data_IF_751877638350
#
_entry.id   IF_751877638350
#
_cell.length_a   1.000
_cell.length_b   1.000
_cell.length_c   1.000
_cell.angle_alpha   90.00
_cell.angle_beta   90.00
_cell.angle_gamma   90.00
#
_symmetry.space_group_name_H-M   'P 1'
#
loop_
_entity.id
_entity.type
_entity.pdbx_description
1 polymer ?
#
# COMPACT_ATOMS: atom_id res chain seq x y z
N UNK A 1 -15.13 -34.62 3.63
CA UNK A 1 -15.25 -34.25 5.47
C UNK A 1 -15.42 -33.16 5.18
N UNK A 2 -16.54 -32.33 5.88
CA UNK A 2 -17.50 -30.68 5.52
C UNK A 2 -16.24 -29.61 5.57
N UNK A 3 -15.71 -29.22 4.65
CA UNK A 3 -14.94 -28.07 4.78
C UNK A 3 -15.40 -27.05 5.55
N UNK A 4 -15.45 -26.84 6.87
CA UNK A 4 -16.47 -25.33 7.81
C UNK A 4 -15.60 -24.48 7.39
N UNK A 5 -16.30 -23.60 6.41
CA UNK A 5 -16.23 -22.00 6.30
C UNK A 5 -15.64 -21.67 7.15
N UNK A 6 -14.37 -20.91 6.85
CA UNK A 6 -13.83 -20.04 7.83
C UNK A 6 -14.44 -19.03 8.72
N UNK A 7 -15.09 -18.51 9.91
CA UNK A 7 -15.75 -17.79 10.52
C UNK A 7 -15.17 -16.59 10.63
N UNK A 8 -14.42 -15.60 9.55
CA UNK A 8 -14.07 -14.32 9.83
C UNK A 8 -15.34 -13.48 10.68
N UNK A 9 -15.00 -13.07 12.40
CA UNK A 9 -15.55 -11.83 13.14
C UNK A 9 -15.47 -10.82 12.21
N UNK A 10 -16.81 -10.02 12.37
CA UNK A 10 -16.79 -8.74 11.75
C UNK A 10 -16.43 -7.99 12.23
N UNK A 11 -15.78 -6.78 12.17
CA UNK A 11 -15.20 -5.39 13.18
C UNK A 11 -16.14 -4.71 13.39
N UNK A 12 -16.62 -4.44 14.90
CA UNK A 12 -17.44 -3.94 15.75
C UNK A 12 -17.57 -2.59 15.25
N UNK A 13 -17.12 -1.56 14.22
CA UNK A 13 -16.98 -0.72 13.78
C UNK A 13 -17.99 -0.60 12.64
N UNK A 14 -18.47 -1.73 12.05
CA UNK A 14 -19.21 -1.84 10.83
C UNK A 14 -20.65 -1.85 11.45
N UNK A 15 -21.41 -1.43 10.51
CA UNK A 15 -23.14 -1.76 10.94
C UNK A 15 -23.39 -3.21 10.35
N UNK A 16 -24.49 -3.59 10.86
CA UNK A 16 -25.10 -5.25 10.59
C UNK A 16 -25.53 -5.50 8.92
N UNK A 17 -25.86 -4.47 8.47
CA UNK A 17 -25.54 -4.29 6.86
C UNK A 17 -24.93 -3.37 6.59
N UNK A 18 -23.96 -3.58 5.54
CA UNK A 18 -22.99 -3.04 5.29
C UNK A 18 -21.99 -3.50 3.82
N UNK A 19 -21.97 -3.08 2.78
CA UNK A 19 -21.42 -3.61 2.18
C UNK A 19 -19.70 -3.39 2.23
N UNK A 20 -19.38 -2.51 2.71
CA UNK A 20 -18.18 -2.26 3.40
C UNK A 20 -17.99 -3.23 4.12
N UNK A 21 -18.82 -3.36 4.78
CA UNK A 21 -18.34 -4.90 6.15
C UNK A 21 -18.12 -6.28 5.04
N UNK A 22 -19.36 -6.33 4.18
CA UNK A 22 -18.60 -7.29 3.14
C UNK A 22 -17.23 -7.37 2.31
N UNK A 23 -16.95 -6.80 2.07
CA UNK A 23 -15.64 -6.13 1.58
C UNK A 23 -14.63 -6.15 2.54
N UNK A 24 -14.42 -5.77 3.29
CA UNK A 24 -13.59 -5.92 4.34
C UNK A 24 -13.21 -7.86 4.90
N UNK A 25 -14.56 -8.50 5.38
CA UNK A 25 -14.62 -9.61 5.39
C UNK A 25 -14.25 -10.54 4.52
N UNK A 26 -14.48 -10.10 3.13
CA UNK A 26 -14.02 -11.24 1.87
C UNK A 26 -12.30 -10.99 1.86
N UNK A 27 -12.08 -9.93 1.99
CA UNK A 27 -10.72 -9.35 2.19
C UNK A 27 -9.79 -10.65 3.03
N UNK A 28 -10.50 -10.25 4.31
CA UNK A 28 -10.11 -11.21 5.43
C UNK A 28 -10.22 -12.45 5.50
N UNK A 29 -10.48 -13.31 4.54
CA UNK A 29 -11.20 -14.43 3.51
C UNK A 29 -9.95 -14.93 2.93
N UNK A 30 -10.21 -13.78 2.15
CA UNK A 30 -9.10 -14.25 0.99
C UNK A 30 -7.58 -14.11 1.53
N UNK A 31 -7.06 -13.38 2.61
CA UNK A 31 -5.77 -13.42 3.44
C UNK A 31 -5.93 -15.14 3.63
N UNK A 32 -6.44 -15.73 4.34
CA UNK A 32 -6.35 -16.90 5.30
C UNK A 32 -6.98 -18.23 4.32
N UNK A 33 -7.66 -18.20 3.29
CA UNK A 33 -7.89 -19.32 2.54
C UNK A 33 -7.06 -19.42 0.86
N UNK A 34 -6.52 -18.43 0.58
CA UNK A 34 -5.73 -18.61 -0.57
C UNK A 34 -4.22 -18.77 -0.07
N UNK A 35 -3.37 -19.40 -0.83
CA UNK A 35 -2.41 -19.56 -0.67
C UNK A 35 -1.49 -18.63 -1.72
N UNK A 36 -0.61 -18.01 -1.18
CA UNK A 36 0.38 -17.14 -1.71
C UNK A 36 -0.06 -16.01 -2.08
N UNK A 37 -0.98 -15.82 -1.28
CA UNK A 37 -1.09 -14.25 -0.76
C UNK A 37 -0.41 -12.89 -1.64
N UNK A 38 1.43 -13.22 -1.27
CA UNK A 38 1.75 -12.23 -1.17
C UNK A 38 2.64 -12.65 -2.43
N UNK A 39 2.26 -13.45 -3.29
CA UNK A 39 2.79 -14.04 -4.77
C UNK A 39 2.41 -12.53 -5.47
N UNK A 40 3.62 -11.79 -6.32
CA UNK A 40 3.65 -10.91 -6.99
C UNK A 40 2.85 -11.39 -8.46
N UNK A 41 2.02 -10.13 -9.36
CA UNK A 41 1.55 -10.48 -9.99
C UNK A 41 1.31 -9.43 -10.70
N UNK A 42 0.98 -9.58 -12.33
CA UNK A 42 1.46 -8.42 -13.34
C UNK A 42 -0.32 -8.34 -13.64
N UNK A 43 -0.36 -7.03 -13.48
CA UNK A 43 -1.39 -6.11 -14.06
C UNK A 43 -1.69 -5.08 -15.54
N UNK A 44 -2.59 -5.97 -16.24
CA UNK A 44 -2.38 -5.14 -17.91
C UNK A 44 -2.42 -3.98 -18.50
N UNK A 45 -3.40 -2.87 -17.25
CA UNK A 45 -3.53 -1.72 -17.36
C UNK A 45 -2.54 -1.07 -16.12
N UNK A 46 -2.13 0.47 -16.32
CA UNK A 46 -2.00 1.31 -15.33
C UNK A 46 -3.10 1.57 -14.30
N UNK A 47 -3.19 0.91 -12.83
CA UNK A 47 -4.12 1.50 -11.99
C UNK A 47 -4.82 2.67 -12.07
N UNK A 48 -6.14 3.26 -13.14
CA UNK A 48 -6.72 4.69 -13.21
C UNK A 48 -6.77 4.86 -14.40
N UNK A 49 -6.12 4.04 -15.54
CA UNK A 49 -5.81 4.83 -17.30
C UNK A 49 -6.87 4.62 -17.71
N UNK A 50 -8.46 4.30 -17.07
CA UNK A 50 -9.59 4.34 -17.75
C UNK A 50 -10.57 5.53 -16.71
N UNK A 51 -9.99 6.43 -16.10
CA UNK A 51 -10.64 7.32 -15.68
C UNK A 51 -10.31 8.82 -16.40
N UNK A 52 -9.64 8.84 -17.46
CA UNK A 52 -9.44 9.72 -18.27
C UNK A 52 -10.03 10.58 -19.33
N UNK A 53 -11.43 10.24 -19.55
CA UNK A 53 -11.83 10.01 -20.89
C UNK A 53 -13.14 11.45 -20.92
N UNK A 54 -13.18 11.97 -19.62
CA UNK A 54 -14.17 12.86 -19.40
C UNK A 54 -13.80 14.08 -19.56
N UNK A 55 -12.47 14.61 -19.35
CA UNK A 55 -12.02 15.79 -19.42
C UNK A 55 -10.85 16.16 -20.09
N UNK A 56 -11.25 16.22 -21.68
CA UNK A 56 -10.53 16.69 -22.48
C UNK A 56 -11.12 17.98 -23.63
N UNK A 57 -10.88 19.10 -22.41
CA UNK A 57 -11.45 20.51 -22.88
C UNK A 57 -9.67 20.46 -24.17
N UNK A 58 -9.84 20.85 -25.40
CA UNK A 58 -9.02 21.36 -26.29
C UNK A 58 -7.72 21.32 -26.17
N UNK A 59 -7.11 20.68 -26.47
CA UNK A 59 -5.55 20.61 -27.04
C UNK A 59 -6.06 20.03 -28.49
N UNK A 60 -5.28 21.24 -29.86
CA UNK A 60 -5.59 20.21 -30.74
C UNK A 60 -3.76 20.20 -30.92
N UNK A 61 -3.51 18.62 -31.75
CA UNK A 61 -2.16 18.05 -32.28
C UNK A 61 -1.46 17.21 -31.15
N UNK A 62 -1.98 16.17 -31.12
CA UNK A 62 -1.25 15.52 -30.71
C UNK A 62 -1.14 14.05 -31.85
N UNK A 63 -0.47 13.73 -32.29
CA UNK A 63 -0.75 12.56 -33.88
C UNK A 63 -0.82 10.87 -32.84
N UNK A 64 -2.06 10.48 -32.90
CA UNK A 64 -2.51 8.87 -32.88
C UNK A 64 -1.60 7.87 -32.96
N UNK A 65 -0.49 7.74 -32.04
CA UNK A 65 -0.18 6.38 -31.74
C UNK A 65 -1.45 5.46 -31.06
N UNK A 66 -1.38 4.76 -32.38
CA UNK A 66 -2.71 3.83 -32.65
C UNK A 66 -2.62 2.72 -31.37
N UNK A 67 -3.50 3.07 -30.27
CA UNK A 67 -3.51 2.52 -28.79
C UNK A 67 -4.11 0.89 -28.91
N UNK A 68 -3.58 0.17 -29.47
CA UNK A 68 -3.64 -1.40 -29.95
C UNK A 68 -3.47 -2.24 -28.41
N UNK A 69 -3.64 -1.66 -27.46
CA UNK A 69 -3.44 -2.46 -26.37
C UNK A 69 -5.45 -3.35 -25.62
N UNK A 70 -4.91 -4.61 -26.22
CA UNK A 70 -6.20 -5.62 -26.10
C UNK A 70 -7.04 -5.24 -24.33
N UNK A 71 -7.94 -5.04 -24.50
CA UNK A 71 -8.95 -4.50 -23.32
C UNK A 71 -8.89 -5.66 -22.24
N UNK A 72 -8.72 -5.41 -21.07
CA UNK A 72 -8.40 -6.09 -20.27
C UNK A 72 -9.73 -7.45 -19.90
N UNK A 73 -9.33 -8.46 -19.98
CA UNK A 73 -10.42 -9.79 -19.93
C UNK A 73 -10.52 -10.10 -19.07
N UNK A 74 -9.11 -9.71 -17.72
CA UNK A 74 -9.47 -10.48 -17.03
C UNK A 74 -8.55 -11.35 -16.26
N UNK A 75 -7.20 -11.60 -17.51
CA UNK A 75 -6.35 -12.59 -17.87
C UNK A 75 -6.81 -13.70 -18.43
N UNK A 76 -7.68 -13.88 -18.83
CA UNK A 76 -8.24 -15.26 -20.01
C UNK A 76 -7.21 -14.97 -21.34
N UNK A 77 -6.61 -13.75 -21.71
CA UNK A 77 -5.43 -13.67 -22.84
C UNK A 77 -4.89 -12.54 -22.46
N UNK A 78 -5.07 -11.48 -21.78
CA UNK A 78 -4.08 -9.98 -21.18
C UNK A 78 -3.20 -10.92 -19.82
N UNK A 79 -2.34 -10.19 -19.79
CA UNK A 79 -1.30 -10.22 -18.49
C UNK A 79 -1.56 -10.02 -17.16
N UNK A 80 -2.95 -10.00 -16.78
CA UNK A 80 -3.49 -10.01 -15.70
C UNK A 80 -3.87 -10.64 -15.21
N UNK A 81 -3.23 -10.30 -13.49
CA UNK A 81 -3.05 -12.28 -12.37
C UNK A 81 -2.09 -13.29 -12.71
N UNK A 82 -1.41 -13.14 -13.76
CA UNK A 82 -0.11 -13.77 -14.23
C UNK A 82 0.77 -13.61 -13.38
N UNK A 83 1.94 -15.20 -12.89
CA UNK A 83 2.99 -14.70 -12.11
C UNK A 83 4.00 -13.04 -12.40
N UNK A 84 4.50 -12.13 -11.90
CA UNK A 84 5.36 -11.73 -12.43
C UNK A 84 6.52 -11.89 -12.66
N UNK A 85 7.30 -13.25 -12.07
CA UNK A 85 8.12 -13.81 -12.72
C UNK A 85 8.25 -14.48 -14.06
N UNK A 86 7.74 -14.29 -14.66
CA UNK A 86 7.16 -14.78 -16.21
C UNK A 86 7.44 -13.16 -16.95
N UNK A 87 7.09 -12.32 -16.45
CA UNK A 87 7.24 -11.30 -17.11
C UNK A 87 8.19 -9.94 -16.41
N UNK A 88 9.62 -9.90 -16.28
CA UNK A 88 10.66 -9.24 -15.57
C UNK A 88 10.85 -7.95 -15.48
N UNK A 89 10.04 -7.06 -17.05
CA UNK A 89 10.25 -5.88 -17.33
C UNK A 89 8.99 -5.11 -17.17
N UNK A 90 8.25 -5.83 -16.67
CA UNK A 90 6.44 -5.06 -16.51
C UNK A 90 6.34 -4.63 -15.65
N UNK A 91 6.14 -3.26 -15.71
CA UNK A 91 5.98 -2.16 -14.84
C UNK A 91 4.85 -1.96 -14.05
N UNK A 92 3.80 -2.24 -13.92
CA UNK A 92 2.55 -3.04 -13.11
C UNK A 92 2.61 -4.25 -12.29
N UNK A 93 2.72 -4.23 -11.29
CA UNK A 93 3.46 -5.52 -10.82
C UNK A 93 3.04 -5.16 -9.53
N UNK A 94 1.49 -5.97 -8.56
CA UNK A 94 1.17 -6.36 -7.30
C UNK A 94 1.22 -7.34 -6.23
N UNK A 95 1.60 -7.69 -5.51
CA UNK A 95 0.79 -8.79 -4.67
C UNK A 95 -0.30 -8.60 -4.66
N UNK A 96 -0.75 -10.41 -4.55
CA UNK A 96 -2.00 -10.27 -4.88
C UNK A 96 -2.71 -9.75 -3.64
N UNK A 97 -2.12 -9.53 -2.30
CA UNK A 97 -2.71 -8.92 -1.51
C UNK A 97 -3.02 -7.56 -1.51
N UNK A 98 -1.96 -7.12 -1.93
CA UNK A 98 -2.47 -5.02 -1.98
C UNK A 98 -3.35 -5.13 -3.23
N UNK A 99 -3.23 -5.88 -4.11
CA UNK A 99 -4.29 -5.79 -5.25
C UNK A 99 -5.90 -5.89 -4.89
N UNK A 100 -6.24 -6.93 -3.98
CA UNK A 100 -7.31 -7.03 -3.06
C UNK A 100 -7.33 -6.31 -2.37
N UNK A 101 -6.90 -5.70 -1.68
CA UNK A 101 -6.93 -4.76 -0.34
C UNK A 101 -7.20 -3.40 -1.12
N UNK A 102 -6.56 -2.81 -2.51
CA UNK A 102 -6.88 -1.81 -3.57
C UNK A 102 -8.28 -1.91 -3.57
N UNK A 103 -8.38 -3.12 -4.40
CA UNK A 103 -10.23 -3.62 -4.69
C UNK A 103 -10.97 -3.12 -3.58
N UNK A 104 -10.57 -3.95 -2.56
CA UNK A 104 -11.23 -3.54 -1.44
C UNK A 104 -11.36 -2.30 -1.22
N UNK A 105 -10.42 -1.16 -0.99
CA UNK A 105 -10.76 0.35 -0.61
C UNK A 105 -11.40 0.91 -1.65
N UNK A 106 -11.34 0.91 -2.86
CA UNK A 106 -12.16 1.03 -4.40
C UNK A 106 -13.55 1.04 -3.90
N UNK A 107 -14.06 -0.39 -3.94
CA UNK A 107 -15.41 -1.02 -3.41
C UNK A 107 -15.91 -0.09 -2.38
N UNK A 108 -15.17 -0.11 -1.27
CA UNK A 108 -15.55 1.24 -0.30
C UNK A 108 -15.99 2.23 -0.66
N UNK A 109 -14.84 3.17 -1.49
CA UNK A 109 -15.11 4.46 -2.33
C UNK A 109 -16.18 4.39 -2.75
N UNK A 110 -16.66 3.36 -3.88
CA UNK A 110 -17.54 3.28 -4.71
C UNK A 110 -18.90 3.18 -4.05
N UNK A 111 -19.21 2.33 -2.66
CA UNK A 111 -20.76 2.44 -2.15
C UNK A 111 -20.61 3.57 -1.56
N UNK A 112 -19.72 4.87 -0.94
CA UNK A 112 -20.12 6.31 -0.98
C UNK A 112 -19.86 7.28 -1.52
N UNK A 113 -19.80 7.21 -2.92
CA UNK A 113 -20.09 7.77 -4.46
C UNK A 113 -22.01 7.99 -4.46
N UNK A 114 -23.07 9.12 -4.02
CA UNK A 114 -24.29 9.40 -4.73
C UNK A 114 -24.21 8.69 -6.17
N UNK A 115 -24.00 8.84 -6.95
CA UNK A 115 -23.88 9.45 -8.30
C UNK A 115 -23.70 7.42 -9.16
N UNK A 116 -22.63 6.76 -8.38
CA UNK A 116 -23.17 5.50 -8.60
C UNK A 116 -24.36 4.86 -8.24
N UNK A 117 -25.11 5.89 -7.59
CA UNK A 117 -26.46 5.14 -7.24
C UNK A 117 -27.71 6.24 -8.01
N UNK A 118 -27.13 6.71 -8.40
CA UNK A 118 -28.37 7.83 -9.37
C UNK A 118 -29.11 8.72 -8.03
N UNK A 119 -28.10 9.22 -7.05
CA UNK A 119 -28.09 9.96 -5.77
C UNK A 119 -28.01 11.70 -5.85
N UNK A 120 -28.42 12.28 -4.88
CA UNK A 120 -28.02 13.47 -4.72
C UNK A 120 -28.47 13.31 -2.87
N UNK A 121 -27.22 13.35 -2.07
CA UNK A 121 -27.17 13.37 -0.95
C UNK A 121 -26.67 14.91 -0.18
N UNK A 122 -25.51 15.05 -0.18
CA UNK A 122 -25.04 16.58 0.15
C UNK A 122 -23.50 16.92 -0.85
N UNK A 123 -23.40 18.20 -0.86
CA UNK A 123 -22.28 18.35 -2.14
C UNK A 123 -20.59 17.73 -1.74
N UNK A 124 -20.63 17.24 -0.63
CA UNK A 124 -19.55 16.68 -0.05
C UNK A 124 -18.83 15.47 0.44
N UNK A 125 -20.29 14.91 0.00
CA UNK A 125 -20.43 13.26 0.34
C UNK A 125 -19.52 12.30 -0.08
N UNK A 126 -19.26 11.93 -1.04
CA UNK A 126 -17.98 11.25 -1.62
C UNK A 126 -16.55 11.77 -1.34
N UNK A 127 -16.45 13.17 -0.80
CA UNK A 127 -14.95 13.64 -0.54
C UNK A 127 -15.35 13.23 0.93
N UNK A 128 -15.84 13.46 1.86
CA UNK A 128 -16.31 12.79 3.27
C UNK A 128 -16.27 11.09 3.06
N UNK A 129 -17.02 10.79 2.47
CA UNK A 129 -16.55 9.14 2.42
C UNK A 129 -15.17 8.30 1.94
N UNK A 130 -14.35 9.44 1.01
CA UNK A 130 -13.01 9.01 1.03
C UNK A 130 -12.70 9.16 2.25
N UNK A 131 -12.73 10.13 2.86
CA UNK A 131 -12.10 10.29 4.69
C UNK A 131 -12.23 9.28 5.42
N UNK A 132 -13.88 8.74 5.38
CA UNK A 132 -14.43 7.75 6.32
C UNK A 132 -13.17 6.21 6.03
N UNK A 133 -13.02 5.73 4.49
CA UNK A 133 -12.12 4.76 4.67
C UNK A 133 -10.83 4.87 4.78
N UNK A 134 -10.18 6.16 4.20
CA UNK A 134 -8.84 6.68 5.11
C UNK A 134 -8.42 6.51 6.29
N UNK A 135 -9.94 7.17 7.30
CA UNK A 135 -9.78 6.58 8.82
C UNK A 135 -10.62 5.50 9.30
N UNK A 136 -10.92 4.56 8.76
CA UNK A 136 -10.40 3.12 8.94
C UNK A 136 -9.30 2.26 8.74
N UNK A 137 -8.80 2.88 7.31
CA UNK A 137 -7.39 2.29 7.10
C UNK A 137 -6.25 2.87 8.51
N UNK A 138 -6.26 3.86 8.98
CA UNK A 138 -5.95 4.32 9.89
C UNK A 138 -5.92 3.66 11.47
N UNK A 139 -7.05 3.20 11.83
CA UNK A 139 -8.06 2.44 12.86
C UNK A 139 -7.11 0.84 12.41
N UNK A 140 -7.23 0.64 11.24
CA UNK A 140 -6.36 -0.99 11.11
C UNK A 140 -5.10 -0.85 10.66
N UNK A 141 -4.07 0.21 11.05
CA UNK A 141 -2.84 0.77 11.05
C UNK A 141 -2.81 -0.04 13.09
N UNK A 142 -3.56 1.14 13.56
CA UNK A 142 -3.49 1.37 14.96
C UNK A 142 -3.74 -0.20 15.76
N UNK A 143 -5.06 -1.26 15.20
CA UNK A 143 -5.48 -2.27 15.58
C UNK A 143 -4.10 -3.81 15.22
N UNK A 144 -3.51 -3.32 13.83
CA UNK A 144 -2.38 -4.05 13.80
C UNK A 144 -0.96 -3.64 15.14
N UNK A 145 -1.24 -2.61 15.42
CA UNK A 145 -0.14 -2.55 16.96
C UNK A 145 1.28 -2.94 16.43
N UNK A 146 2.35 -2.28 15.97
CA UNK A 146 3.52 -2.52 15.80
C UNK A 146 3.68 -3.32 14.83
N UNK A 147 2.82 -4.30 14.34
CA UNK A 147 2.82 -5.38 13.02
C UNK A 147 2.63 -4.17 11.70
N UNK A 148 3.06 -3.23 11.99
CA UNK A 148 3.64 -2.40 10.31
C UNK A 148 3.93 -2.84 9.02
N UNK A 149 3.96 -4.34 8.95
CA UNK A 149 4.68 -5.28 7.98
C UNK A 149 3.52 -5.76 7.31
N UNK A 150 2.62 -5.74 8.48
CA UNK A 150 1.52 -6.53 7.30
C UNK A 150 0.29 -5.40 6.79
N UNK A 151 0.75 -4.34 6.32
CA UNK A 151 0.57 -2.92 5.42
C UNK A 151 1.20 -3.23 4.49
N UNK A 152 2.39 -3.23 4.85
CA UNK A 152 3.54 -4.05 3.27
C UNK A 152 2.78 -5.61 2.72
N UNK A 153 2.66 -5.19 1.42
CA UNK A 153 1.83 -6.87 0.46
C UNK A 153 2.80 -7.55 0.78
N UNK A 154 4.55 -7.77 1.06
CA UNK A 154 4.69 -8.93 1.14
C UNK A 154 6.11 -8.88 2.35
N UNK A 155 5.65 -8.73 3.61
CA UNK A 155 6.54 -8.69 4.42
C UNK A 155 7.83 -9.95 4.44
N UNK A 156 7.36 -10.88 4.11
CA UNK A 156 7.97 -11.90 4.11
C UNK A 156 9.17 -12.00 2.77
N UNK A 157 8.85 -11.58 1.54
CA UNK A 157 9.04 -11.95 0.56
C UNK A 157 10.37 -10.25 0.01
N UNK A 158 9.75 -9.15 0.91
CA UNK A 158 10.53 -7.93 1.26
C UNK A 158 11.98 -8.34 2.02
N UNK A 159 11.74 -8.52 3.20
CA UNK A 159 13.21 -9.46 3.93
C UNK A 159 13.91 -10.80 3.29
N UNK A 160 13.09 -11.27 3.03
CA UNK A 160 14.13 -12.18 2.26
C UNK A 160 14.63 -11.86 0.75
N UNK A 161 14.37 -10.82 -0.35
CA UNK A 161 14.41 -9.71 -1.43
C UNK A 161 15.70 -9.18 -0.57
N UNK A 162 15.61 -8.78 0.29
CA UNK A 162 16.96 -7.29 0.72
C UNK A 162 17.70 -8.54 1.36
N UNK A 163 17.66 -9.63 1.99
CA UNK A 163 18.68 -10.17 2.40
C UNK A 163 19.24 -10.94 1.09
N UNK A 164 18.68 -11.02 0.06
CA UNK A 164 19.43 -11.56 -1.18
C UNK A 164 20.04 -10.45 -2.37
N UNK A 165 19.68 -9.40 -2.13
CA UNK A 165 20.01 -8.10 -2.41
C UNK A 165 21.38 -8.05 -1.68
N UNK A 166 21.02 -7.87 -0.81
CA UNK A 166 22.72 -7.88 0.43
C UNK A 166 23.56 -8.62 0.45
N UNK A 167 23.04 -10.12 -0.21
CA UNK A 167 24.29 -10.93 -0.48
C UNK A 167 25.00 -10.95 -1.62
N UNK A 168 24.07 -10.73 -2.48
CA UNK A 168 24.42 -10.09 -4.02
C UNK A 168 25.54 -9.10 -3.84
N UNK A 169 25.32 -8.07 -3.38
CA UNK A 169 26.21 -6.63 -3.44
C UNK A 169 27.62 -7.25 -2.76
N UNK A 170 27.52 -8.05 -1.60
CA UNK A 170 28.64 -8.75 -0.97
C UNK A 170 29.30 -9.25 -2.18
N UNK A 171 28.83 -10.38 -2.75
CA UNK A 171 28.96 -10.69 -4.10
C UNK A 171 29.98 -9.91 -5.32
N UNK A 172 28.99 -8.96 -5.39
CA UNK A 172 29.41 -8.05 -6.16
C UNK A 172 31.40 -7.17 -5.86
N UNK A 173 31.29 -7.18 -4.43
CA UNK A 173 32.37 -6.28 -4.02
C UNK A 173 33.91 -7.46 -3.83
N UNK A 174 33.44 -8.79 -3.64
CA UNK A 174 34.30 -9.75 -3.74
C UNK A 174 34.94 -10.11 -5.30
N UNK A 175 34.21 -10.20 -6.07
CA UNK A 175 34.71 -10.01 -7.65
C UNK A 175 35.20 -8.59 -7.86
N UNK A 176 34.82 -7.50 -7.74
CA UNK A 176 35.44 -6.04 -8.05
C UNK A 176 37.23 -6.46 -7.24
N UNK A 177 37.24 -7.18 -5.84
CA UNK A 177 38.77 -7.11 -5.25
C UNK A 177 39.38 -8.03 -6.35
N UNK A 178 38.87 -9.42 -6.07
CA UNK A 178 39.50 -10.17 -6.99
C UNK A 178 40.39 -9.88 -8.45
N UNK A 179 39.64 -8.67 -9.26
CA UNK A 179 39.93 -8.16 -10.25
C UNK A 179 41.00 -6.80 -10.18
N UNK A 180 40.84 -6.64 -8.94
CA UNK A 180 41.59 -5.21 -8.43
C UNK A 180 41.37 -3.93 -8.36
N UNK A 181 39.77 -3.95 -8.51
CA UNK A 181 39.00 -2.95 -9.07
C UNK A 181 38.03 -2.48 -7.69
N UNK A 182 37.87 -2.95 -6.74
CA UNK A 182 37.54 -2.55 -5.42
C UNK A 182 39.14 -1.73 -4.69
N UNK A 183 39.51 -0.30 -5.31
CA UNK A 183 39.86 0.13 -4.47
C UNK A 183 39.72 1.87 -4.83
N UNK A 184 40.22 3.07 -4.12
CA UNK A 184 39.87 4.06 -3.57
C UNK A 184 40.31 5.20 -5.18
N UNK A 185 40.75 4.23 -6.03
CA UNK A 185 41.11 5.06 -7.61
C UNK A 185 41.42 4.00 -8.70
N UNK A 186 40.02 2.82 -8.59
CA UNK A 186 39.58 2.00 -9.56
C UNK A 186 38.71 3.08 -10.79
N UNK A 187 38.77 1.90 -11.66
CA UNK A 187 37.61 2.32 -12.96
C UNK A 187 36.16 2.60 -12.66
N UNK A 188 35.83 1.78 -11.45
CA UNK A 188 35.11 1.49 -10.52
C UNK A 188 34.43 3.01 -10.24
N UNK A 189 34.10 4.24 -10.16
CA UNK A 189 33.89 5.10 -9.15
C UNK A 189 32.53 5.08 -9.08
N UNK A 190 32.65 5.51 -7.63
CA UNK A 190 31.40 5.86 -6.84
C UNK A 190 31.58 4.55 -6.00
N UNK A 191 31.57 3.74 -6.38
CA UNK A 191 31.85 2.65 -5.38
C UNK A 191 31.54 2.53 -4.41
N UNK A 192 32.02 3.25 -3.33
CA UNK A 192 31.54 3.70 -2.05
C UNK A 192 30.37 4.47 -1.34
N UNK A 193 30.44 5.39 -2.50
CA UNK A 193 28.81 6.01 -3.04
C UNK A 193 27.57 4.86 -2.89
N UNK A 194 28.08 4.11 -3.21
CA UNK A 194 27.04 3.10 -3.62
C UNK A 194 26.63 1.93 -2.33
N UNK A 195 28.36 1.77 -1.87
CA UNK A 195 27.95 0.81 -0.53
C UNK A 195 27.83 1.74 0.89
N UNK A 196 27.67 3.13 0.60
CA UNK A 196 27.09 4.52 1.62
C UNK A 196 25.56 4.12 1.62
N UNK A 197 24.89 4.22 0.40
CA UNK A 197 23.17 4.57 0.24
C UNK A 197 22.89 2.89 1.21
N UNK A 198 23.29 1.51 0.49
CA UNK A 198 23.08 0.27 1.10
C UNK A 198 23.30 -0.32 2.36
N UNK A 199 24.44 0.85 3.45
CA UNK A 199 24.65 0.61 4.33
C UNK A 199 23.63 1.18 5.43
N UNK A 200 23.09 2.39 4.95
CA UNK A 200 22.15 3.68 5.26
C UNK A 200 20.62 2.74 5.59
N UNK A 201 20.71 2.24 4.39
CA UNK A 201 18.87 1.47 3.69
C UNK A 201 19.23 -0.13 4.73
N UNK A 202 19.86 -0.54 4.62
CA UNK A 202 20.15 -1.90 5.53
C UNK A 202 20.27 -1.66 7.53
N UNK A 203 21.03 0.18 7.96
CA UNK A 203 20.66 0.22 9.10
C UNK A 203 19.12 0.29 9.50
N UNK A 204 18.39 1.37 8.17
CA UNK A 204 17.19 1.67 8.79
C UNK A 204 16.25 0.18 9.05
N UNK A 205 16.38 -0.49 7.43
CA UNK A 205 15.80 -1.91 7.91
C UNK A 205 15.96 -2.98 8.82
N UNK A 206 16.60 -2.96 9.86
CA UNK A 206 17.47 -3.51 11.23
C UNK A 206 16.79 -2.77 12.21
N UNK A 207 16.56 -1.57 12.66
CA UNK A 207 16.19 -0.98 13.70
C UNK A 207 14.97 -0.30 13.85
N UNK A 208 13.91 -0.44 12.86
CA UNK A 208 12.34 -0.61 12.54
C UNK A 208 12.07 -1.81 13.08
N UNK A 209 12.71 -3.11 12.47
CA UNK A 209 12.60 -4.34 12.97
C UNK A 209 12.05 -4.91 11.77
N UNK A 210 12.32 -4.24 9.98
CA UNK A 210 12.07 -5.05 8.83
C UNK A 210 12.96 -6.49 9.23
N UNK A 211 14.20 -6.36 9.08
CA UNK A 211 14.88 -6.94 9.04
C UNK A 211 15.21 -7.92 10.31
N UNK A 212 14.78 -8.85 11.02
CA UNK A 212 14.94 -9.54 12.56
C UNK A 212 15.85 -10.62 12.88
N UNK A 213 16.96 -10.50 12.32
CA UNK A 213 17.94 -11.63 12.34
C UNK A 213 18.48 -12.27 13.56
N UNK A 214 17.64 -13.45 13.84
CA UNK A 214 18.47 -14.55 14.81
C UNK A 214 19.33 -15.00 14.66
N UNK A 215 20.10 -15.29 15.49
CA UNK A 215 21.24 -15.72 15.79
C UNK A 215 21.67 -17.09 15.07
N UNK A 216 22.02 -17.56 13.54
CA UNK A 216 22.07 -18.32 12.63
C UNK A 216 23.50 -19.34 13.28
N UNK A 217 23.38 -20.51 13.19
CA UNK A 217 24.87 -21.30 13.11
C UNK A 217 25.07 -21.77 12.07
N UNK A 218 24.26 -21.67 11.04
CA UNK A 218 24.43 -22.01 10.00
C UNK A 218 25.66 -21.54 9.36
N UNK A 219 26.23 -21.76 8.30
CA UNK A 219 27.46 -21.78 7.15
C UNK A 219 27.64 -20.89 6.29
N UNK A 220 26.17 -20.56 5.89
CA UNK A 220 25.51 -19.36 5.01
C UNK A 220 24.82 -18.54 5.32
N UNK A 221 25.14 -17.04 4.41
CA UNK A 221 24.50 -15.47 4.68
C UNK A 221 23.19 -15.65 4.81
N UNK A 222 22.82 -14.86 6.15
CA UNK A 222 21.72 -14.81 5.87
C UNK A 222 20.96 -13.27 6.55
N UNK A 223 21.63 -12.45 6.19
CA UNK A 223 21.72 -11.47 6.65
C UNK A 223 22.28 -10.19 7.23
N UNK A 224 23.15 -11.23 8.82
CA UNK A 224 23.75 -11.37 9.63
C UNK A 224 25.28 -10.49 9.15
N UNK A 225 25.37 -9.52 10.04
CA UNK A 225 26.98 -8.26 9.68
C UNK A 225 27.01 -8.14 8.61
N UNK A 226 26.11 -7.70 7.90
CA UNK A 226 26.08 -7.10 6.63
C UNK A 226 26.96 -5.82 6.64
N UNK A 227 26.37 -4.81 7.61
CA UNK A 227 27.07 -3.02 7.70
C UNK A 227 28.94 -3.58 8.06
N UNK A 228 29.03 -4.66 9.13
CA UNK A 228 30.27 -4.84 8.98
C UNK A 228 31.19 -5.59 7.85
N UNK A 229 30.54 -6.44 7.04
CA UNK A 229 30.89 -6.73 5.83
C UNK A 229 31.11 -5.97 4.99
N UNK A 230 30.38 -4.73 4.59
CA UNK A 230 30.74 -3.41 4.10
C UNK A 230 31.65 -2.40 4.50
N UNK A 231 31.95 -2.49 5.85
CA UNK A 231 33.07 -1.54 6.05
C UNK A 231 33.81 -2.26 6.33
N UNK A 232 34.38 -3.79 6.14
CA UNK A 232 35.31 -4.63 6.17
C UNK A 232 36.17 -4.44 4.43
N UNK A 233 35.06 -4.18 4.05
CA UNK A 233 35.84 -4.13 2.06
C UNK A 233 35.94 -2.79 1.58
N UNK A 234 35.39 -1.82 2.26
CA UNK A 234 35.08 -0.27 2.19
C UNK A 234 37.18 -0.08 2.57
N UNK A 235 37.26 -0.47 4.22
CA UNK A 235 38.60 -0.74 4.75
C UNK A 235 39.62 -1.25 3.74
N UNK A 236 39.36 -2.37 3.08
CA UNK A 236 40.27 -2.46 2.67
C UNK A 236 40.65 -2.10 1.12
N UNK A 237 39.77 -1.75 0.68
CA UNK A 237 40.23 -0.75 -0.62
C UNK A 237 40.05 0.47 -0.33
N UNK A 238 40.47 1.45 0.77
CA UNK A 238 40.66 2.39 0.84
C UNK A 238 39.09 3.33 0.65
N UNK A 239 37.87 2.96 0.39
CA UNK A 239 37.02 3.48 -0.08
C UNK A 239 36.22 4.11 1.01
N UNK A 240 35.22 5.56 0.24
CA UNK A 240 34.52 5.95 1.28
C UNK A 240 33.23 6.38 1.18
N UNK A 241 32.09 6.48 1.50
CA UNK A 241 30.92 6.22 1.35
C UNK A 241 29.90 7.62 1.18
N UNK A 242 28.87 7.41 0.21
CA UNK A 242 27.95 8.87 0.02
C UNK A 242 26.70 8.60 -0.77
N UNK A 243 25.93 9.20 -1.90
CA UNK A 243 24.25 8.73 -2.13
C UNK A 243 24.18 9.60 -3.66
N UNK A 244 23.03 9.04 -4.66
CA UNK A 244 23.11 9.20 -5.78
C UNK A 244 22.06 10.72 -6.59
N UNK A 245 21.36 11.19 -7.76
CA UNK A 245 21.59 11.77 -8.95
C UNK A 245 21.05 13.28 -9.13
N UNK A 246 19.81 13.40 -8.93
CA UNK A 246 18.84 14.58 -8.50
C UNK A 246 18.01 14.85 -7.81
N UNK A 247 18.43 13.37 -6.31
CA UNK A 247 18.49 13.68 -5.05
C UNK A 247 19.74 14.36 -4.36
N UNK A 248 20.44 15.10 -5.09
CA UNK A 248 21.40 15.87 -4.32
C UNK A 248 20.42 17.23 -4.58
N UNK A 249 19.79 17.60 -5.09
CA UNK A 249 18.89 19.37 -5.26
C UNK A 249 17.77 19.34 -4.22
N UNK A 250 17.58 17.52 -4.11
CA UNK A 250 16.28 17.73 -2.99
C UNK A 250 17.05 17.23 -1.84
N UNK A 251 18.58 16.88 -1.47
CA UNK A 251 19.31 16.83 -0.26
C UNK A 251 19.75 18.22 0.25
N UNK A 252 20.29 18.87 -0.82
CA UNK A 252 20.55 20.29 -0.83
C UNK A 252 19.66 21.41 -0.26
N UNK A 253 17.83 20.98 -0.95
CA UNK A 253 17.22 21.99 -0.21
C UNK A 253 16.67 21.33 1.21
N UNK A 254 17.04 20.02 1.36
CA UNK A 254 16.43 19.39 2.90
C UNK A 254 17.23 19.62 4.07
N UNK A 255 19.59 19.59 3.70
CA UNK A 255 19.97 19.99 4.45
C UNK A 255 20.48 21.47 4.67
N UNK A 256 19.76 22.75 3.88
CA UNK A 256 19.57 23.96 3.98
C UNK A 256 18.51 24.44 5.65
N UNK A 257 17.37 23.72 4.74
CA UNK A 257 16.32 23.74 5.51
C UNK A 257 16.46 23.04 6.69
N UNK A 258 17.41 21.91 7.07
CA UNK A 258 17.77 21.46 8.34
C UNK A 258 18.40 21.73 8.95
N UNK A 259 19.49 22.47 8.24
CA UNK A 259 20.35 23.66 8.60
C UNK A 259 19.71 25.02 9.45
N UNK A 260 19.08 25.05 9.13
CA UNK A 260 18.20 27.05 9.21
C UNK A 260 17.45 26.24 10.64
N UNK A 261 16.32 25.38 10.68
CA UNK A 261 15.52 24.77 11.65
C UNK A 261 16.43 23.85 12.45
N UNK A 262 17.90 23.43 12.63
CA UNK A 262 17.63 23.04 13.23
C UNK A 262 17.46 21.62 13.62
N UNK A 263 16.84 20.72 12.99
CA UNK A 263 16.24 19.95 12.81
C UNK A 263 16.96 18.53 13.57
N UNK A 264 16.45 17.73 15.04
CA UNK A 264 16.99 16.71 15.86
C UNK A 264 15.77 15.81 15.52
N UNK A 265 15.85 14.51 15.08
CA UNK A 265 15.18 13.59 15.05
C UNK A 265 14.93 12.94 16.27
N UNK A 266 13.83 13.02 16.70
CA UNK A 266 13.14 12.49 17.70
C UNK A 266 14.02 10.82 18.78
N UNK A 267 14.43 10.82 19.68
CA UNK A 267 15.35 10.15 20.51
C UNK A 267 14.22 8.90 20.86
N UNK A 268 12.95 8.88 20.99
CA UNK A 268 12.35 8.01 21.69
C UNK A 268 12.06 6.76 21.37
N UNK A 269 12.49 5.71 22.09
CA UNK A 269 11.99 4.46 21.45
C UNK A 269 10.75 3.87 21.11
N UNK A 270 9.53 4.21 21.76
CA UNK A 270 8.80 4.36 21.63
C UNK A 270 7.92 5.44 20.82
N UNK A 271 6.90 5.25 19.78
CA UNK A 271 6.22 6.12 19.40
C UNK A 271 7.37 7.54 19.31
N UNK A 272 7.97 7.71 18.24
CA UNK A 272 9.14 8.63 18.34
C UNK A 272 8.58 9.73 17.53
N UNK A 273 7.47 9.26 16.70
CA UNK A 273 6.66 10.84 16.13
C UNK A 273 5.28 10.85 16.71
N UNK A 274 5.52 10.40 17.83
CA UNK A 274 4.10 10.84 18.60
C UNK A 274 2.98 10.13 17.67
N UNK A 275 2.90 9.54 17.10
CA UNK A 275 1.71 9.22 16.44
C UNK A 275 0.25 8.69 16.98
N UNK A 276 0.66 7.87 18.01
CA UNK A 276 -0.77 7.47 19.21
C UNK A 276 -0.98 8.56 20.10
N UNK A 277 -0.25 9.98 20.23
CA UNK A 277 -0.72 11.00 20.80
C UNK A 277 -1.56 11.70 19.93
N UNK A 278 -1.15 11.70 18.58
CA UNK A 278 -1.82 12.85 17.56
C UNK A 278 -2.93 11.86 16.87
N UNK A 279 -2.71 10.21 16.62
CA UNK A 279 -4.07 9.80 16.66
C UNK A 279 -5.09 10.08 17.43
N UNK A 280 -4.65 10.50 18.75
CA UNK A 280 -5.64 10.45 19.93
C UNK A 280 -6.52 11.92 19.76
N UNK A 281 -5.36 12.70 19.58
CA UNK A 281 -6.18 13.94 19.46
C UNK A 281 -7.18 13.66 17.88
N UNK A 282 -6.51 13.60 16.97
CA UNK A 282 -7.19 13.27 15.74
C UNK A 282 -8.87 12.50 16.18
N UNK A 283 -8.94 11.43 16.83
CA UNK A 283 -9.94 10.89 17.21
C UNK A 283 -10.82 11.71 18.33
N UNK A 284 -10.42 12.53 18.86
CA UNK A 284 -11.21 13.41 19.62
C UNK A 284 -11.98 14.61 18.76
N UNK A 285 -11.05 15.08 17.47
CA UNK A 285 -11.61 16.43 17.23
C UNK A 285 -12.20 15.68 15.88
N UNK A 286 -11.77 14.78 15.22
CA UNK A 286 -12.50 14.22 13.80
C UNK A 286 -13.56 13.57 14.07
N UNK A 287 -14.50 13.97 14.51
CA UNK A 287 -15.74 13.58 14.93
C UNK A 287 -17.13 14.17 14.65
N UNK A 288 -16.47 15.38 13.85
CA UNK A 288 -17.57 16.35 13.42
C UNK A 288 -18.89 15.47 12.36
N UNK A 289 -20.03 15.58 12.20
CA UNK A 289 -20.78 15.29 11.66
C UNK A 289 -20.64 15.48 10.04
N UNK A 290 -20.72 14.74 9.09
CA UNK A 290 -20.91 14.72 7.89
C UNK A 290 -22.21 14.63 7.17
N UNK A 291 -23.02 15.97 6.37
CA UNK A 291 -24.61 15.96 5.82
C UNK A 291 -25.15 15.95 6.91
N UNK A 292 -24.80 16.42 8.27
CA UNK A 292 -25.68 15.87 9.33
C UNK A 292 -26.24 14.95 10.00
N UNK A 293 -25.57 14.02 9.60
CA UNK A 293 -25.22 12.45 10.40
C UNK A 293 -24.69 12.65 11.15
N UNK A 294 -24.67 12.26 12.76
CA UNK A 294 -24.13 12.20 13.64
C UNK A 294 -23.40 10.98 14.06
N UNK A 295 -21.86 11.86 14.44
CA UNK A 295 -21.28 10.47 14.41
C UNK A 295 -20.20 10.79 15.82
N UNK A 296 -19.92 9.55 16.57
CA UNK A 296 -18.91 9.66 17.56
C UNK A 296 -17.84 8.84 18.17
N UNK A 297 -17.17 8.88 16.52
CA UNK A 297 -15.75 7.80 15.91
C UNK A 297 -15.50 8.16 14.80
N UNK A 298 -14.01 8.07 14.95
CA UNK A 298 -14.13 8.24 13.30
C UNK A 298 -13.90 6.96 12.33
N UNK A 299 -13.83 6.97 11.18
CA UNK A 299 -14.33 5.58 10.42
C UNK A 299 -15.95 4.97 10.83
N UNK A 300 -15.50 3.66 10.54
CA UNK A 300 -17.32 2.85 9.94
C UNK A 300 -17.78 3.30 8.53
N UNK A 301 -19.51 3.36 8.73
CA UNK A 301 -19.73 3.41 7.12
C UNK A 301 -21.14 3.97 7.36
N UNK A 302 -21.04 5.17 8.02
CA UNK A 302 -22.30 6.12 8.05
C UNK A 302 -22.24 6.74 6.77
N UNK A 303 -21.11 6.61 5.90
CA UNK A 303 -21.69 7.25 4.44
C UNK A 303 -21.47 6.14 3.65
N UNK A 304 -21.58 5.26 3.83
CA UNK A 304 -22.15 3.42 2.87
C UNK A 304 -23.41 3.87 2.92
N UNK A 305 -23.79 4.08 1.19
CA UNK A 305 -25.02 4.02 0.69
C UNK A 305 -25.86 2.95 1.22
N UNK A 306 -25.62 1.34 1.12
CA UNK A 306 -26.22 0.37 1.77
C UNK A 306 -26.31 0.47 3.11
N UNK A 307 -25.70 1.04 3.69
CA UNK A 307 -26.16 1.64 5.49
C UNK A 307 -27.97 2.12 5.61
N UNK A 308 -27.48 3.27 4.75
CA UNK A 308 -29.14 3.89 4.58
C UNK A 308 -30.70 3.15 4.59
N UNK A 309 -31.10 3.65 5.29
CA UNK A 309 -32.97 3.10 5.03
C UNK A 309 -33.18 2.92 3.87
N UNK A 310 -34.26 2.23 3.05
CA UNK A 310 -35.21 2.61 2.14
C UNK A 310 -35.39 3.61 1.87
N UNK A 311 -36.03 4.71 3.19
CA UNK A 311 -36.79 5.67 2.93
C UNK A 311 -35.85 6.86 2.81
N UNK A 312 -34.32 6.36 3.35
CA UNK A 312 -33.42 7.66 2.86
C UNK A 312 -32.63 7.96 1.43
N UNK A 313 -32.84 6.29 0.90
CA UNK A 313 -32.43 6.32 -0.12
C UNK A 313 -33.15 6.63 -1.37
N UNK A 314 -34.75 6.42 -1.54
CA UNK A 314 -35.90 7.08 -2.17
C UNK A 314 -35.54 8.93 -2.02
N UNK A 315 -35.44 9.21 -1.19
CA UNK A 315 -35.44 10.55 -0.52
C UNK A 315 -34.24 10.95 -1.65
N UNK A 316 -33.28 10.42 -1.45
CA UNK A 316 -32.34 11.66 -1.84
C UNK A 316 -31.73 10.51 -3.73
N UNK A 317 -32.59 9.64 -4.16
CA UNK A 317 -32.46 9.15 -5.25
C UNK A 317 -32.97 10.63 -6.60
N UNK A 318 -33.09 10.52 -7.67
CA UNK A 318 -33.57 11.31 -8.95
C UNK A 318 -34.90 10.89 -8.82
N UNK A 319 -34.75 9.15 -9.03
CA UNK A 319 -36.11 8.93 -9.84
C UNK A 319 -37.10 8.68 -8.31
N UNK A 320 -36.93 8.90 -7.20
CA UNK A 320 -37.65 8.78 -6.17
C UNK A 320 -37.73 7.29 -5.70
N UNK A 321 -37.14 6.06 -6.54
CA UNK A 321 -36.62 4.81 -6.24
C UNK A 321 -35.40 4.58 -5.06
N UNK A 322 -35.80 3.56 -4.84
CA UNK A 322 -34.47 2.66 -3.86
C UNK A 322 -33.54 2.15 -5.12
N UNK A 323 -32.58 3.03 -5.25
CA UNK A 323 -31.75 2.14 -6.39
C UNK A 323 -31.60 1.02 -5.74
N UNK A 324 -31.51 0.46 -4.92
CA UNK A 324 -31.33 -1.17 -4.05
C UNK A 324 -32.22 -1.59 -3.89
N UNK A 325 -32.35 -2.89 -5.23
CA UNK A 325 -33.26 -3.76 -5.42
C UNK A 325 -33.52 -5.02 -3.94
N UNK A 326 -34.60 -5.61 -3.54
CA UNK A 326 -35.02 -6.19 -2.27
C UNK A 326 -33.94 -7.61 -2.21
N UNK A 327 -33.51 -7.90 -4.04
CA UNK A 327 -32.57 -9.05 -3.77
C UNK A 327 -30.79 -8.63 -3.81
N UNK A 328 -30.56 -7.57 -4.09
CA UNK A 328 -29.41 -6.84 -3.45
C UNK A 328 -29.39 -6.69 -1.97
N UNK A 329 -30.49 -6.03 -1.57
CA UNK A 329 -30.55 -6.48 -0.16
C UNK A 329 -30.22 -7.68 0.71
N UNK A 330 -30.76 -8.01 0.18
CA UNK A 330 -30.93 -9.81 0.55
C UNK A 330 -29.59 -10.09 0.61
N UNK A 331 -28.79 -10.13 -0.62
CA UNK A 331 -27.58 -10.45 -0.75
C UNK A 331 -26.15 -9.55 0.13
N UNK A 332 -26.30 -8.17 0.40
CA UNK A 332 -25.70 -7.79 1.33
C UNK A 332 -26.01 -8.45 2.84
N UNK A 333 -27.06 -8.92 3.16
CA UNK A 333 -27.29 -9.41 4.47
C UNK A 333 -27.15 -10.91 4.57
N UNK A 334 -26.77 -11.40 3.45
CA UNK A 334 -25.83 -12.66 3.87
C UNK A 334 -24.31 -12.73 3.74
N UNK A 335 -24.09 -12.19 3.10
CA UNK A 335 -22.56 -11.31 3.25
C UNK A 335 -22.15 -11.08 2.18
N UNK A 336 -22.42 -11.37 0.78
CA UNK A 336 -21.86 -10.63 -0.65
C UNK A 336 -21.61 -9.53 -0.58
N UNK A 337 -20.14 -9.49 -1.19
CA UNK A 337 -19.41 -8.13 -1.57
C UNK A 337 -20.86 -7.87 -2.89
N UNK A 338 -20.85 -6.12 -2.80
CA UNK A 338 -21.85 -5.19 -3.91
C UNK A 338 -20.31 -4.60 -4.33
N UNK A 339 -20.34 -5.60 -5.73
CA UNK A 339 -19.46 -4.06 -6.29
C UNK A 339 -20.14 -4.12 -7.35
N UNK A 340 -19.73 -2.07 -7.85
CA UNK A 340 -20.50 -1.74 -9.00
C UNK A 340 -19.63 -1.52 -10.06
N UNK A 341 -20.40 -1.44 -11.55
CA UNK A 341 -19.78 -1.82 -12.70
C UNK A 341 -19.39 -0.13 -13.60
#
# INVERSE_FOLDING_TARGET
>A
MPTGTLSIPRNKRWSAISGSANADVAYQKFLKEKPNVYEYVCICKRPGANDDDDEKEDEEDAEDEDNNEPECDGGESCRCYKPAADYPDHPWVFSRAGLDKMITYRIMLDLRDPDNFSMYTFNDHSGYGAIEVVQNMMLDFDEASGKWQQQIDDGDLFRETTILLEQMFLTMLAELEKEGQLEAHSDVHNIGLIMGLIASEANTLRSDGSINIKKSKAKSYHGQNFIPYLLAYASKGNISMRGPSNIDEIIAEGEELSEQENVELPTAQKDPWKWGTAFKAYKRNAVAPYGGRSRTVIGGDCLDITTYSSAERKKASFTKKDPLTADMIKKIKEGLVLQLA
#
